data_IF_546899599470
#
_entry.id   IF_546899599470
#
_cell.length_a   1.000
_cell.length_b   1.000
_cell.length_c   1.000
_cell.angle_alpha   90.00
_cell.angle_beta   90.00
_cell.angle_gamma   90.00
#
_symmetry.space_group_name_H-M   'P 1'
#
loop_
_entity.id
_entity.type
_entity.pdbx_description
1 polymer ?
#
# COMPACT_ATOMS: atom_id res chain seq x y z
N UNK A 1 13.97 -28.20 -54.18
CA UNK A 1 13.14 -27.33 -54.03
C UNK A 1 12.27 -26.83 -52.65
N UNK A 2 11.73 -25.96 -52.31
CA UNK A 2 10.64 -25.85 -51.55
C UNK A 2 9.52 -25.62 -51.75
N UNK A 3 8.56 -25.18 -50.80
CA UNK A 3 7.06 -25.12 -50.89
C UNK A 3 6.35 -26.76 -50.63
N UNK A 4 5.44 -27.32 -50.54
CA UNK A 4 4.54 -25.50 -49.04
C UNK A 4 3.79 -26.65 -48.28
N UNK A 5 4.38 -25.96 -46.55
CA UNK A 5 3.66 -26.28 -45.26
C UNK A 5 3.21 -24.87 -44.40
N UNK A 6 2.87 -24.06 -45.29
CA UNK A 6 2.62 -22.80 -44.64
C UNK A 6 0.55 -22.51 -45.09
N UNK A 7 -0.21 -23.17 -44.38
CA UNK A 7 -1.26 -22.08 -44.16
C UNK A 7 -1.81 -22.62 -42.59
N UNK A 8 -1.15 -23.51 -41.59
CA UNK A 8 -1.44 -23.94 -40.16
C UNK A 8 -1.30 -22.80 -39.53
N UNK A 9 0.36 -22.13 -39.56
CA UNK A 9 0.62 -21.67 -38.21
C UNK A 9 -0.20 -19.72 -38.19
N UNK A 10 -0.82 -19.58 -39.48
CA UNK A 10 -1.22 -18.04 -39.28
C UNK A 10 -2.31 -18.31 -38.39
N UNK A 11 -3.22 -19.25 -38.17
CA UNK A 11 -4.31 -19.16 -37.64
C UNK A 11 -4.25 -19.61 -35.72
N UNK A 12 -2.86 -19.51 -34.96
CA UNK A 12 -2.66 -19.90 -34.00
C UNK A 12 -2.07 -18.62 -33.15
N UNK A 13 -2.06 -17.23 -34.31
CA UNK A 13 -1.19 -16.10 -33.58
C UNK A 13 -2.07 -15.27 -33.49
N UNK A 14 -3.55 -15.10 -33.87
CA UNK A 14 -4.64 -14.62 -32.94
C UNK A 14 -5.59 -14.85 -32.00
N UNK A 15 -4.96 -15.85 -31.73
CA UNK A 15 -5.89 -16.39 -30.36
C UNK A 15 -5.28 -15.54 -28.47
N UNK A 16 -4.31 -14.55 -28.79
CA UNK A 16 -3.63 -14.24 -27.63
C UNK A 16 -3.53 -12.69 -27.59
N UNK A 17 -5.22 -12.41 -27.60
CA UNK A 17 -5.30 -11.21 -26.82
C UNK A 17 -7.06 -11.22 -26.30
N UNK A 18 -7.16 -12.24 -25.93
CA UNK A 18 -8.02 -12.58 -24.39
C UNK A 18 -8.07 -13.61 -23.84
N UNK A 19 -7.09 -13.23 -22.56
CA UNK A 19 -7.31 -12.91 -21.51
C UNK A 19 -7.04 -13.67 -20.10
N UNK A 20 -5.65 -12.49 -19.90
CA UNK A 20 -5.09 -12.50 -18.94
C UNK A 20 -4.89 -11.24 -18.74
N UNK A 21 -5.70 -10.69 -18.54
CA UNK A 21 -5.39 -8.65 -17.28
C UNK A 21 -6.16 -9.19 -15.96
N UNK A 22 -6.98 -10.59 -16.16
CA UNK A 22 -7.81 -10.52 -14.61
C UNK A 22 -6.39 -11.04 -13.57
N UNK A 23 -5.41 -11.86 -14.10
CA UNK A 23 -4.70 -12.33 -13.12
C UNK A 23 -3.65 -10.72 -12.73
N UNK A 24 -3.64 -9.86 -13.27
CA UNK A 24 -2.98 -8.76 -11.95
C UNK A 24 -3.43 -7.46 -11.44
N UNK A 25 -4.66 -7.84 -11.15
CA UNK A 25 -5.44 -7.49 -10.23
C UNK A 25 -5.81 -8.31 -9.19
N UNK A 26 -5.46 -8.45 -7.79
CA UNK A 26 -6.27 -9.13 -6.91
C UNK A 26 -7.45 -8.38 -6.30
N UNK A 27 -8.38 -8.80 -6.67
CA UNK A 27 -9.68 -8.01 -5.84
C UNK A 27 -10.63 -9.39 -5.24
N UNK A 28 -11.80 -9.49 -3.87
CA UNK A 28 -12.53 -10.29 -3.86
C UNK A 28 -13.93 -9.59 -3.84
N UNK A 29 -15.38 -10.74 -3.61
CA UNK A 29 -16.65 -9.74 -4.32
C UNK A 29 -16.57 -9.56 -2.55
N UNK A 30 -17.66 -8.26 -3.12
CA UNK A 30 -17.83 -7.31 -2.14
C UNK A 30 -19.19 -8.25 -1.19
N UNK A 31 -19.76 -9.38 -1.49
CA UNK A 31 -20.28 -10.07 -0.90
C UNK A 31 -20.38 -11.51 -0.75
N UNK A 32 -20.02 -12.13 0.08
CA UNK A 32 -19.77 -13.50 0.10
C UNK A 32 -21.12 -14.29 -0.30
N UNK A 33 -20.83 -15.86 -0.58
CA UNK A 33 -22.07 -16.53 -1.14
C UNK A 33 -23.36 -16.29 -0.10
N UNK A 34 -24.46 -16.65 -0.58
CA UNK A 34 -24.89 -16.83 -1.88
C UNK A 34 -24.33 -15.76 -2.84
N UNK A 35 -24.49 -14.75 -2.90
CA UNK A 35 -24.94 -13.82 -3.19
C UNK A 35 -24.52 -13.29 -4.66
N UNK A 36 -22.92 -13.91 -4.84
CA UNK A 36 -22.27 -13.52 -5.98
C UNK A 36 -22.06 -15.55 -6.54
N UNK A 37 -22.83 -16.34 -5.92
CA UNK A 37 -22.50 -17.91 -6.14
C UNK A 37 -23.80 -18.23 -7.60
N UNK A 38 -22.95 -18.73 -8.55
CA UNK A 38 -24.04 -19.27 -9.94
C UNK A 38 -23.83 -18.25 -10.96
N UNK A 39 -22.91 -17.19 -10.59
CA UNK A 39 -22.66 -16.15 -12.22
C UNK A 39 -21.76 -16.72 -12.76
N UNK A 40 -22.80 -17.47 -13.90
CA UNK A 40 -22.27 -18.56 -15.09
C UNK A 40 -21.90 -17.81 -16.63
N UNK A 41 -22.47 -16.74 -16.77
CA UNK A 41 -22.53 -15.99 -17.97
C UNK A 41 -22.00 -14.17 -17.62
N UNK A 42 -20.68 -13.92 -18.00
CA UNK A 42 -19.69 -13.21 -17.43
C UNK A 42 -20.13 -11.73 -18.31
N UNK A 43 -21.08 -12.00 -19.30
CA UNK A 43 -21.38 -10.62 -20.16
C UNK A 43 -22.78 -9.94 -19.61
N UNK A 44 -23.88 -10.57 -19.58
CA UNK A 44 -25.29 -10.26 -19.37
C UNK A 44 -25.96 -9.93 -17.81
N UNK A 45 -24.80 -10.46 -16.78
CA UNK A 45 -25.21 -10.00 -15.60
C UNK A 45 -24.03 -8.82 -15.35
N UNK A 46 -23.17 -8.85 -15.29
CA UNK A 46 -22.08 -8.42 -15.06
C UNK A 46 -21.79 -6.75 -16.12
N UNK A 47 -22.01 -6.65 -17.01
CA UNK A 47 -22.42 -5.52 -17.69
C UNK A 47 -23.95 -5.22 -17.89
N UNK A 48 -23.99 -3.88 -18.30
CA UNK A 48 -25.04 -3.21 -18.45
C UNK A 48 -25.40 -3.39 -20.33
N UNK A 49 -26.47 -4.35 -20.49
CA UNK A 49 -27.03 -4.43 -22.14
C UNK A 49 -26.20 -4.91 -22.64
N UNK A 50 -25.03 -5.82 -21.96
CA UNK A 50 -24.21 -6.72 -22.72
C UNK A 50 -22.75 -5.71 -23.37
N UNK A 51 -22.74 -4.21 -22.61
CA UNK A 51 -21.53 -3.59 -22.69
C UNK A 51 -20.17 -3.48 -22.31
N UNK A 52 -19.23 -4.37 -22.70
CA UNK A 52 -18.19 -4.91 -21.55
C UNK A 52 -17.50 -3.29 -21.12
N UNK A 53 -17.79 -2.29 -21.39
CA UNK A 53 -17.16 -1.15 -21.02
C UNK A 53 -17.96 -0.38 -19.73
N UNK A 54 -19.20 -0.79 -19.59
CA UNK A 54 -19.97 -0.87 -18.37
C UNK A 54 -20.64 -1.89 -17.33
N UNK A 55 -19.65 -1.93 -16.53
CA UNK A 55 -20.51 -2.61 -15.31
C UNK A 55 -21.71 -2.46 -14.60
N UNK A 56 -22.12 -3.31 -14.78
CA UNK A 56 -23.79 -3.71 -13.89
C UNK A 56 -23.22 -3.36 -11.83
N UNK A 57 -24.15 -3.39 -11.39
CA UNK A 57 -24.17 -3.44 -9.85
C UNK A 57 -23.66 -4.67 -9.50
N UNK A 58 -23.84 -5.78 -10.13
CA UNK A 58 -23.44 -7.25 -9.77
C UNK A 58 -22.00 -6.95 -10.45
N UNK A 59 -21.50 -6.57 -11.87
CA UNK A 59 -20.12 -6.48 -12.39
C UNK A 59 -19.63 -5.25 -11.04
N UNK A 60 -19.86 -4.21 -10.24
CA UNK A 60 -18.90 -4.11 -8.88
C UNK A 60 -18.77 -4.65 -8.14
N UNK A 61 -19.44 -5.22 -7.99
CA UNK A 61 -19.90 -6.27 -6.45
C UNK A 61 -19.80 -7.03 -6.54
N UNK A 62 -19.35 -8.15 -7.43
CA UNK A 62 -19.03 -9.14 -7.37
C UNK A 62 -17.97 -9.99 -8.36
N UNK A 63 -16.84 -8.85 -8.64
CA UNK A 63 -15.93 -8.38 -9.16
C UNK A 63 -14.87 -9.33 -9.21
N UNK A 64 -14.76 -10.87 -8.18
CA UNK A 64 -14.32 -11.25 -8.70
C UNK A 64 -14.92 -12.78 -9.36
N UNK A 65 -16.07 -12.71 -8.62
CA UNK A 65 -17.14 -14.09 -9.83
C UNK A 65 -17.18 -13.14 -10.96
N UNK A 66 -17.61 -12.09 -11.51
CA UNK A 66 -17.46 -11.83 -12.48
C UNK A 66 -15.98 -11.25 -13.46
N UNK A 67 -14.82 -11.12 -12.68
CA UNK A 67 -13.23 -11.36 -13.30
C UNK A 67 -13.64 -9.84 -13.92
N UNK A 68 -14.28 -8.93 -13.18
CA UNK A 68 -13.88 -7.42 -13.59
C UNK A 68 -13.22 -6.38 -12.68
N UNK A 69 -11.99 -7.07 -11.87
CA UNK A 69 -11.29 -6.65 -10.83
C UNK A 69 -10.70 -5.36 -11.28
N UNK A 70 -9.89 -5.62 -12.43
CA UNK A 70 -9.23 -4.50 -13.54
C UNK A 70 -9.92 -3.73 -13.77
N UNK A 71 -11.46 -3.67 -14.15
CA UNK A 71 -12.32 -2.39 -14.72
C UNK A 71 -12.30 -1.83 -13.68
N UNK A 72 -12.63 -1.95 -12.66
CA UNK A 72 -12.90 -0.61 -11.46
C UNK A 72 -11.90 0.38 -11.26
N UNK A 73 -12.12 1.53 -11.11
CA UNK A 73 -10.79 2.58 -10.76
C UNK A 73 -9.90 1.94 -9.76
N UNK A 74 -10.05 2.11 -8.62
CA UNK A 74 -8.90 1.61 -7.86
C UNK A 74 -8.12 0.04 -8.19
N UNK A 75 -8.18 -0.46 -9.08
CA UNK A 75 -7.67 -1.82 -9.75
C UNK A 75 -6.63 -1.38 -10.74
N UNK A 76 -7.03 -0.14 -11.19
CA UNK A 76 -6.69 0.74 -12.12
C UNK A 76 -5.19 1.61 -11.72
N UNK A 77 -4.33 0.69 -11.15
CA UNK A 77 -3.16 2.05 -10.71
C UNK A 77 -1.88 1.62 -11.62
N UNK A 78 -0.80 2.00 -11.63
CA UNK A 78 0.34 2.32 -12.32
C UNK A 78 1.72 1.82 -11.46
N UNK A 79 2.75 0.99 -12.22
CA UNK A 79 3.75 0.95 -11.63
C UNK A 79 4.86 2.26 -11.99
N UNK A 80 5.34 2.27 -10.42
CA UNK A 80 6.45 3.39 -10.29
C UNK A 80 7.69 3.26 -10.92
N UNK A 81 8.01 2.16 -10.27
CA UNK A 81 9.62 1.18 -10.94
C UNK A 81 10.71 2.31 -10.83
N UNK A 82 10.83 3.27 -9.94
CA UNK A 82 11.97 4.24 -9.74
C UNK A 82 13.06 3.66 -8.87
N UNK A 83 13.22 3.11 -7.74
CA UNK A 83 13.41 1.75 -7.12
C UNK A 83 13.50 0.34 -7.50
N UNK A 84 12.80 0.07 -7.94
CA UNK A 84 12.98 -1.46 -8.27
C UNK A 84 12.48 -1.61 -9.91
N UNK A 85 12.75 -2.61 -10.52
CA UNK A 85 12.93 -3.20 -11.81
C UNK A 85 11.81 -4.48 -11.11
N UNK A 86 10.11 -3.46 -12.07
CA UNK A 86 8.86 -4.53 -11.40
C UNK A 86 8.52 -5.95 -12.06
N UNK A 87 9.89 -5.86 -13.37
CA UNK A 87 9.68 -7.15 -14.41
C UNK A 87 10.48 -8.13 -13.22
N UNK A 88 11.53 -7.86 -12.63
CA UNK A 88 12.53 -8.46 -12.22
C UNK A 88 11.88 -9.36 -10.90
N UNK A 89 11.16 -8.01 -9.81
CA UNK A 89 10.37 -8.70 -8.71
C UNK A 89 9.58 -9.48 -9.38
N UNK A 90 8.85 -9.34 -10.67
CA UNK A 90 7.57 -10.47 -10.77
C UNK A 90 8.10 -11.81 -10.73
N UNK A 91 9.16 -11.78 -11.99
CA UNK A 91 9.95 -13.25 -12.03
C UNK A 91 10.64 -13.94 -11.59
N UNK A 92 11.03 -12.94 -9.91
CA UNK A 92 11.52 -14.02 -8.91
C UNK A 92 10.78 -14.41 -7.78
N UNK A 93 9.16 -13.75 -8.01
CA UNK A 93 8.29 -14.39 -7.27
C UNK A 93 7.84 -13.80 -5.86
N UNK A 94 8.56 -12.79 -5.90
CA UNK A 94 8.62 -11.50 -4.64
C UNK A 94 7.32 -10.56 -4.16
N UNK A 95 6.54 -10.76 -5.06
CA UNK A 95 5.39 -10.34 -5.26
C UNK A 95 4.22 -11.03 -4.43
N UNK A 96 4.63 -12.26 -4.15
CA UNK A 96 4.30 -13.46 -2.67
C UNK A 96 4.63 -12.97 -1.42
N UNK A 97 5.55 -12.40 -1.74
CA UNK A 97 6.13 -12.17 0.01
C UNK A 97 5.21 -11.90 1.50
N UNK A 98 5.49 -12.19 2.23
CA UNK A 98 4.83 -12.47 3.32
C UNK A 98 5.60 -11.45 4.35
N UNK A 99 6.77 -10.70 4.33
CA UNK A 99 7.28 -9.74 4.61
C UNK A 99 6.80 -8.37 4.28
N UNK A 100 6.14 -7.93 5.05
CA UNK A 100 4.95 -6.88 5.29
C UNK A 100 6.13 -4.94 4.88
N UNK A 101 7.22 -5.25 4.59
CA UNK A 101 8.17 -4.15 4.35
C UNK A 101 8.42 -4.07 3.01
N UNK A 102 8.60 -5.82 2.72
CA UNK A 102 8.40 -5.44 1.32
C UNK A 102 7.35 -5.54 0.52
N UNK A 103 6.44 -5.96 1.02
CA UNK A 103 4.94 -6.11 0.66
C UNK A 103 4.46 -4.49 0.50
N UNK A 104 5.09 -4.05 1.29
CA UNK A 104 4.91 -1.47 1.23
C UNK A 104 5.57 -1.46 0.56
N UNK A 105 6.67 -2.18 0.05
CA UNK A 105 8.22 -1.21 -1.25
C UNK A 105 7.46 -1.50 -2.57
N UNK A 106 6.62 -2.86 -2.30
CA UNK A 106 6.18 -2.91 -3.86
C UNK A 106 4.87 -2.80 -3.66
N UNK A 107 3.96 -2.37 -2.87
CA UNK A 107 2.91 -1.56 -3.18
C UNK A 107 2.64 -0.17 -3.44
N UNK A 108 4.21 0.36 -3.49
CA UNK A 108 4.28 1.90 -3.97
C UNK A 108 5.27 1.65 -5.22
N UNK A 109 5.83 0.58 -5.04
CA UNK A 109 7.00 0.89 -6.60
C UNK A 109 6.35 -0.11 -7.75
N UNK A 110 5.93 -1.00 -7.23
CA UNK A 110 5.46 -2.17 -8.23
C UNK A 110 3.81 -2.92 -7.91
N UNK A 111 2.56 -1.94 -7.84
CA UNK A 111 1.45 -2.18 -7.33
C UNK A 111 0.88 -2.81 -8.31
N UNK A 112 1.02 -2.36 -9.62
CA UNK A 112 0.20 -2.82 -11.12
C UNK A 112 0.87 -4.17 -11.37
N UNK A 113 1.93 -4.54 -11.15
CA UNK A 113 3.09 -5.99 -11.92
C UNK A 113 2.80 -6.83 -10.08
N UNK A 114 2.72 -6.10 -9.17
CA UNK A 114 2.22 -7.42 -8.00
C UNK A 114 0.79 -7.19 -7.59
N UNK A 115 0.36 -6.76 -8.83
CA UNK A 115 -1.20 -7.13 -8.12
C UNK A 115 -1.91 -6.72 -6.84
N UNK A 116 -1.14 -5.15 -6.83
CA UNK A 116 -1.40 -4.84 -5.36
C UNK A 116 -2.25 -3.39 -5.53
N UNK A 117 -2.79 -3.29 -6.47
CA UNK A 117 -4.03 -2.05 -6.77
C UNK A 117 -4.77 -1.91 -5.79
N UNK A 118 -5.42 -1.15 -5.31
CA UNK A 118 -6.62 -1.49 -4.82
C UNK A 118 -6.39 -1.08 -3.28
N UNK A 119 -4.85 -1.28 -3.01
CA UNK A 119 -4.66 -1.14 -1.39
C UNK A 119 -4.37 0.63 -0.59
N UNK A 120 -5.52 1.54 -1.47
CA UNK A 120 -5.37 2.62 -1.10
C UNK A 120 -6.72 2.58 -0.25
N UNK A 121 -6.44 1.90 0.91
CA UNK A 121 -7.10 2.15 2.41
C UNK A 121 -8.24 3.06 2.83
N UNK A 122 -9.18 3.60 1.82
CA UNK A 122 -10.34 4.87 1.87
C UNK A 122 -11.40 4.41 2.87
N UNK A 123 -12.19 5.34 2.87
CA UNK A 123 -13.92 5.43 2.90
C UNK A 123 -14.35 5.74 2.00
N UNK A 124 -15.56 4.78 1.80
CA UNK A 124 -16.69 5.36 0.23
C UNK A 124 -16.89 6.40 0.46
N UNK A 125 -17.28 6.69 1.20
CA UNK A 125 -18.06 8.28 1.72
C UNK A 125 -17.75 8.54 2.99
N UNK A 126 -17.40 10.17 3.31
CA UNK A 126 -16.77 10.64 4.64
C UNK A 126 -18.03 10.92 5.43
N UNK A 127 -19.38 11.20 4.86
CA UNK A 127 -20.43 11.22 5.57
C UNK A 127 -21.38 10.29 6.23
N UNK A 128 -21.70 8.98 5.37
CA UNK A 128 -21.92 7.55 5.36
C UNK A 128 -21.27 7.22 6.82
N UNK A 129 -19.78 6.84 6.37
CA UNK A 129 -18.69 7.34 7.77
C UNK A 129 -18.78 7.24 8.82
N UNK A 130 -19.47 8.76 8.65
CA UNK A 130 -19.44 9.47 9.93
C UNK A 130 -20.64 8.68 10.40
N UNK A 131 -21.72 8.63 10.04
CA UNK A 131 -22.84 8.27 10.55
C UNK A 131 -22.53 6.55 10.97
N UNK A 132 -22.15 6.01 9.83
CA UNK A 132 -21.89 4.59 10.33
C UNK A 132 -20.43 4.53 11.52
N UNK A 133 -19.39 5.05 11.83
CA UNK A 133 -18.61 4.89 13.32
C UNK A 133 -19.27 4.43 14.10
N UNK A 134 -19.83 4.16 15.00
CA UNK A 134 -20.46 3.54 16.08
C UNK A 134 -20.55 1.99 15.14
N UNK A 135 -20.92 1.84 13.95
CA UNK A 135 -21.15 0.55 13.88
C UNK A 135 -20.33 -0.28 12.86
N UNK A 136 -18.94 -0.36 13.52
CA UNK A 136 -17.71 -1.09 13.15
C UNK A 136 -17.34 -2.33 13.47
N UNK A 137 -18.44 -2.89 14.48
CA UNK A 137 -18.79 -4.16 14.69
C UNK A 137 -19.87 -4.72 13.60
N UNK A 138 -20.12 -4.18 12.73
CA UNK A 138 -20.67 -5.09 10.92
C UNK A 138 -19.83 -4.96 10.15
N UNK A 139 -19.69 -5.65 9.51
CA UNK A 139 -19.24 -6.65 8.35
C UNK A 139 -18.94 -5.36 6.99
N UNK A 140 -20.19 -4.95 6.78
CA UNK A 140 -20.43 -3.89 5.56
C UNK A 140 -19.49 -2.61 6.03
N UNK A 141 -20.24 -2.36 7.44
CA UNK A 141 -19.54 -0.84 7.88
C UNK A 141 -17.97 -1.40 7.83
N UNK A 142 -17.04 -2.58 8.01
CA UNK A 142 -15.89 -2.73 8.28
C UNK A 142 -15.43 -2.53 6.68
N UNK A 143 -16.45 -2.85 5.51
CA UNK A 143 -16.05 -2.56 4.63
C UNK A 143 -16.10 -1.52 3.45
N UNK A 144 -17.22 -0.66 4.15
CA UNK A 144 -17.62 0.41 3.24
C UNK A 144 -16.62 1.76 3.98
N UNK A 145 -16.47 1.39 5.19
CA UNK A 145 -15.58 2.40 5.82
C UNK A 145 -14.53 2.59 6.96
N UNK A 146 -13.89 1.36 6.04
CA UNK A 146 -12.37 0.96 6.50
C UNK A 146 -11.08 2.10 7.10
N UNK A 147 -11.51 3.31 7.33
CA UNK A 147 -10.47 3.93 7.70
C UNK A 147 -11.33 4.54 8.96
N UNK A 148 -12.55 4.91 8.76
CA UNK A 148 -13.59 5.34 10.06
C UNK A 148 -13.43 4.40 11.12
N UNK A 149 -13.35 2.79 10.70
CA UNK A 149 -13.48 1.64 11.81
C UNK A 149 -12.50 1.18 12.02
N UNK A 150 -10.90 1.76 11.85
CA UNK A 150 -9.85 1.83 11.64
C UNK A 150 -9.45 0.11 10.89
N UNK A 151 -10.45 0.14 10.35
CA UNK A 151 -9.88 -1.40 9.93
C UNK A 151 -8.94 -1.34 9.10
N UNK A 152 -8.68 -0.16 8.28
CA UNK A 152 -7.28 0.10 7.81
C UNK A 152 -6.01 -0.79 8.59
N UNK A 153 -5.32 -1.37 7.66
CA UNK A 153 -4.01 -1.22 8.01
C UNK A 153 -3.30 -0.36 7.69
N UNK A 154 -2.89 0.90 8.22
CA UNK A 154 -1.73 1.51 7.54
C UNK A 154 -0.76 0.85 6.68
N UNK A 155 -0.38 1.27 5.56
CA UNK A 155 0.76 0.54 5.00
C UNK A 155 2.33 1.15 5.98
N UNK A 156 1.58 0.30 7.38
CA UNK A 156 2.73 0.65 7.79
C UNK A 156 3.01 -0.32 8.81
N UNK A 157 3.87 -1.53 8.19
CA UNK A 157 4.37 -2.33 8.58
C UNK A 157 4.36 -2.74 9.98
N UNK A 158 2.95 -3.64 10.34
CA UNK A 158 2.50 -4.25 11.26
C UNK A 158 2.19 -5.51 11.66
N UNK A 159 3.93 -6.00 11.32
CA UNK A 159 4.01 -7.49 11.36
C UNK A 159 5.22 -7.84 12.10
N UNK A 160 5.22 -9.03 12.76
CA UNK A 160 6.55 -9.53 13.08
C UNK A 160 7.45 -10.47 11.83
N UNK A 161 8.48 -9.59 11.69
CA UNK A 161 9.42 -10.09 10.65
C UNK A 161 10.11 -11.26 10.73
N UNK A 162 10.02 -11.97 12.15
CA UNK A 162 10.59 -13.47 12.12
C UNK A 162 9.61 -14.24 13.14
N UNK A 163 9.69 -15.35 12.84
CA UNK A 163 8.69 -16.56 13.45
C UNK A 163 8.61 -16.37 15.28
N UNK A 164 10.28 -15.72 15.52
CA UNK A 164 10.66 -15.61 16.88
C UNK A 164 10.46 -14.73 17.87
N UNK A 165 9.30 -13.98 17.29
CA UNK A 165 8.58 -12.83 18.22
C UNK A 165 7.95 -13.45 19.43
N UNK A 166 7.12 -14.42 18.96
CA UNK A 166 6.90 -15.04 20.04
C UNK A 166 7.81 -15.38 21.59
N UNK A 167 8.91 -15.57 21.08
CA UNK A 167 9.65 -16.45 22.10
C UNK A 167 10.10 -14.86 23.07
N UNK A 168 10.32 -13.88 22.13
CA UNK A 168 11.11 -12.21 22.94
C UNK A 168 9.84 -11.62 23.16
N UNK A 169 8.89 -11.59 23.56
CA UNK A 169 7.65 -11.15 23.83
C UNK A 169 7.40 -10.49 25.17
N UNK A 170 8.45 -11.40 26.05
CA UNK A 170 8.57 -10.49 27.43
C UNK A 170 9.93 -10.08 27.57
N UNK A 171 10.34 -9.32 26.53
CA UNK A 171 11.72 -8.78 26.41
C UNK A 171 11.11 -7.13 25.42
N UNK A 172 9.92 -7.15 25.03
CA UNK A 172 9.36 -5.38 24.62
C UNK A 172 9.68 -4.76 25.14
N UNK A 173 9.93 -4.57 26.37
CA UNK A 173 10.12 -3.70 27.04
C UNK A 173 11.56 -3.12 27.64
N UNK A 174 12.18 -4.52 27.11
CA UNK A 174 14.10 -4.23 27.38
C UNK A 174 14.51 -2.97 26.82
N UNK A 175 15.17 -1.70 27.20
CA UNK A 175 15.42 -0.99 26.86
C UNK A 175 16.49 -0.93 25.51
N UNK A 176 16.96 -1.81 25.99
CA UNK A 176 18.48 -2.39 24.38
C UNK A 176 17.62 -2.99 23.61
N UNK A 177 17.02 -3.78 23.62
CA UNK A 177 16.24 -4.91 22.81
C UNK A 177 15.00 -3.94 21.84
N UNK A 178 14.20 -2.98 22.95
CA UNK A 178 12.87 -2.17 22.34
C UNK A 178 13.34 -1.86 20.61
N UNK A 179 14.51 -0.79 20.51
CA UNK A 179 14.64 -0.93 18.92
C UNK A 179 14.45 -1.90 18.26
N UNK A 180 15.49 -3.01 18.36
CA UNK A 180 14.35 -4.23 17.60
C UNK A 180 13.71 -4.71 17.92
N UNK A 181 12.76 -4.84 18.70
CA UNK A 181 11.64 -4.99 19.04
C UNK A 181 10.80 -4.36 17.79
N UNK A 182 10.76 -3.13 17.87
CA UNK A 182 10.12 -2.44 17.39
C UNK A 182 10.06 -2.37 15.82
N UNK A 183 11.32 -2.70 15.81
CA UNK A 183 11.88 -2.84 13.80
C UNK A 183 10.92 -4.60 13.43
N UNK A 184 10.77 -5.39 13.94
CA UNK A 184 11.42 -6.68 14.10
C UNK A 184 9.90 -7.34 14.51
N UNK A 185 9.35 -7.05 15.59
CA UNK A 185 8.39 -7.63 16.73
C UNK A 185 7.69 -7.11 16.69
N UNK A 186 6.74 -5.97 16.09
CA UNK A 186 6.04 -4.81 16.13
C UNK A 186 4.50 -5.26 16.26
N UNK A 187 3.81 -6.33 15.92
CA UNK A 187 2.74 -7.14 16.10
C UNK A 187 2.74 -7.61 17.94
N UNK A 188 3.58 -8.21 17.93
CA UNK A 188 4.03 -9.49 19.19
C UNK A 188 3.74 -8.25 20.39
N UNK A 189 4.94 -7.08 20.14
CA UNK A 189 4.82 -6.37 21.03
C UNK A 189 3.66 -5.10 21.24
N UNK A 190 2.99 -5.21 20.43
CA UNK A 190 1.35 -4.09 20.09
C UNK A 190 2.44 -3.03 20.50
N UNK A 191 3.28 -2.65 19.10
CA UNK A 191 4.05 -1.52 19.08
C UNK A 191 3.20 -0.65 17.66
N UNK A 192 2.51 -1.51 16.81
CA UNK A 192 1.33 -1.12 15.83
C UNK A 192 0.57 0.06 16.20
N UNK A 193 -0.25 0.22 17.69
CA UNK A 193 -0.52 1.47 18.19
C UNK A 193 0.06 2.71 18.10
N UNK A 194 1.22 2.33 18.72
CA UNK A 194 1.93 3.49 18.98
C UNK A 194 2.46 4.39 17.53
N UNK A 195 1.43 5.70 17.62
CA UNK A 195 1.37 6.76 16.53
C UNK A 195 2.32 6.41 15.58
N UNK A 196 1.91 6.04 14.01
CA UNK A 196 2.39 6.33 13.22
C UNK A 196 3.16 7.39 12.89
N UNK A 197 4.29 7.70 13.12
CA UNK A 197 4.85 8.89 12.79
C UNK A 197 4.14 10.48 12.72
N UNK A 198 3.54 10.81 13.80
CA UNK A 198 3.15 12.00 13.94
C UNK A 198 4.28 12.16 13.97
N UNK A 199 5.15 13.44 13.22
CA UNK A 199 5.64 14.38 13.21
C UNK A 199 4.42 15.30 13.89
N UNK A 200 4.62 15.39 15.06
CA UNK A 200 3.98 16.45 16.26
C UNK A 200 4.41 17.51 15.36
N UNK A 201 2.84 18.18 15.16
CA UNK A 201 3.20 19.76 14.51
C UNK A 201 4.32 20.22 16.18
N UNK A 202 5.01 20.65 15.84
CA UNK A 202 6.05 20.99 17.11
C UNK A 202 5.19 22.38 17.02
N UNK A 203 4.69 22.18 18.93
CA UNK A 203 4.14 23.24 18.99
C UNK A 203 5.04 25.00 18.33
N UNK A 204 4.16 25.56 17.90
CA UNK A 204 4.45 26.92 17.10
C UNK A 204 4.56 27.72 18.18
N UNK A 205 5.95 27.83 18.56
CA UNK A 205 6.31 28.83 19.25
C UNK A 205 7.74 28.65 19.68
N UNK A 206 8.56 28.28 18.81
CA UNK A 206 10.31 28.08 18.86
C UNK A 206 10.74 29.53 18.69
N UNK A 207 11.25 30.69 19.59
CA UNK A 207 12.25 31.01 19.78
C UNK A 207 13.35 30.93 18.95
N UNK A 208 13.18 31.59 17.89
CA UNK A 208 14.30 31.83 17.15
C UNK A 208 15.79 32.38 17.61
N UNK A 209 16.43 31.74 18.13
CA UNK A 209 17.81 31.90 19.17
C UNK A 209 18.76 31.02 18.79
N UNK A 210 19.96 31.59 19.02
CA UNK A 210 21.59 30.13 18.31
C UNK A 210 21.18 29.56 20.21
N UNK A 211 21.96 28.91 19.94
CA UNK A 211 21.58 27.85 21.77
C UNK A 211 23.26 27.23 22.18
N UNK A 212 24.38 27.55 20.84
CA UNK A 212 25.47 27.31 21.24
C UNK A 212 26.32 28.46 21.23
N UNK A 213 27.12 28.65 21.94
CA UNK A 213 27.97 30.08 21.73
C UNK A 213 28.56 30.26 20.67
N UNK A 214 29.31 29.14 20.24
CA UNK A 214 30.26 28.81 18.61
C UNK A 214 29.15 29.16 17.53
N UNK A 215 27.92 29.24 17.55
CA UNK A 215 27.32 29.73 16.11
C UNK A 215 28.05 30.43 15.11
N UNK A 216 28.61 31.79 15.62
CA UNK A 216 29.26 32.44 14.76
C UNK A 216 30.38 32.09 14.27
N UNK A 217 31.68 31.09 15.12
CA UNK A 217 32.64 30.65 14.58
C UNK A 217 32.10 29.24 13.15
N UNK A 218 30.93 28.58 13.45
CA UNK A 218 30.40 27.60 12.69
C UNK A 218 30.12 28.09 11.54
N UNK A 219 29.11 29.06 11.50
CA UNK A 219 28.35 29.74 10.16
C UNK A 219 30.25 30.81 9.31
N UNK A 220 30.92 31.03 10.01
CA UNK A 220 32.29 31.07 9.07
C UNK A 220 33.03 30.05 9.01
N UNK A 221 32.80 28.70 9.41
CA UNK A 221 33.35 27.58 9.02
C UNK A 221 32.47 27.24 8.02
N UNK A 222 31.63 27.78 7.36
CA UNK A 222 30.36 26.90 6.07
C UNK A 222 29.94 25.75 6.88
N UNK A 223 29.67 26.08 8.33
CA UNK A 223 28.72 24.98 8.81
C UNK A 223 27.20 24.82 8.09
N UNK A 224 26.52 26.13 7.96
CA UNK A 224 24.74 26.64 7.56
C UNK A 224 25.01 25.80 6.41
N UNK A 225 26.00 25.72 5.54
CA UNK A 225 25.81 25.31 4.19
C UNK A 225 26.18 23.82 3.97
N UNK A 226 26.40 22.88 5.01
CA UNK A 226 27.11 21.58 4.77
C UNK A 226 25.99 20.56 5.61
N UNK A 227 25.90 19.68 4.44
CA UNK A 227 24.70 18.56 5.53
C UNK A 227 25.34 17.58 5.86
N UNK A 228 26.32 18.02 6.26
CA UNK A 228 27.25 16.85 7.59
C UNK A 228 27.18 17.46 8.66
N UNK A 229 26.77 18.79 8.60
CA UNK A 229 26.30 19.11 10.10
C UNK A 229 25.40 19.47 10.65
N UNK A 230 24.30 18.89 10.10
CA UNK A 230 22.90 19.20 10.71
C UNK A 230 22.52 19.30 12.32
N UNK A 231 23.35 18.39 12.73
CA UNK A 231 23.28 18.38 14.56
C UNK A 231 23.27 19.79 15.34
N UNK A 232 24.55 20.47 14.49
CA UNK A 232 25.10 21.95 14.98
C UNK A 232 24.28 23.14 14.37
N UNK A 233 23.97 22.77 13.03
CA UNK A 233 22.84 23.93 12.66
C UNK A 233 21.29 23.70 13.44
N UNK A 234 20.61 22.62 13.27
CA UNK A 234 19.74 23.23 14.40
C UNK A 234 20.01 23.90 15.29
N UNK A 235 21.49 24.00 16.43
CA UNK A 235 21.41 25.01 17.36
C UNK A 235 21.46 26.06 17.32
N UNK A 236 22.19 26.60 15.92
CA UNK A 236 22.63 28.03 15.41
C UNK A 236 21.00 28.60 14.16
N UNK A 237 20.13 28.42 14.93
CA UNK A 237 18.92 28.63 13.49
C UNK A 237 18.84 30.28 13.23
N UNK A 238 19.41 30.71 14.24
CA UNK A 238 19.35 32.49 14.04
C UNK A 238 20.81 33.10 13.24
N UNK A 239 21.66 32.27 13.82
CA UNK A 239 22.91 32.68 12.65
C UNK A 239 23.24 31.72 11.67
N UNK A 240 21.92 30.67 11.19
CA UNK A 240 22.11 29.91 10.16
C UNK A 240 21.00 30.23 9.09
N UNK A 241 20.62 31.61 9.80
CA UNK A 241 18.87 32.00 8.58
C UNK A 241 18.18 30.93 8.64
N UNK A 242 17.62 29.87 9.46
CA UNK A 242 16.98 28.86 9.43
C UNK A 242 15.38 29.56 9.59
N UNK A 243 15.68 30.39 10.59
CA UNK A 243 14.54 31.71 10.80
C UNK A 243 15.59 32.65 11.28
#
# INVERSE_FOLDING_TARGET
>A
MASSMVPLIIGLLMAQMTNSQADNCDCDNDYPSPFCDGIQNKDDECYVGGDKFKLSPKGIHCAKSCETCCMLPHFQCADRGVRLNCDSIRKSGLCKTTNGILLSLFSVECPKTCGLCGHECTDSDSVICSILKSSCANDESKRLCPKTCNICRPINICFDMTEHCSLLKDRCDDPRLKPLMQSSCNETCGFCHSESSTIKPEPTDQYCIDTDPRCSAWATNGFCTNPFYKSSVKKCSKTCRLC
#
